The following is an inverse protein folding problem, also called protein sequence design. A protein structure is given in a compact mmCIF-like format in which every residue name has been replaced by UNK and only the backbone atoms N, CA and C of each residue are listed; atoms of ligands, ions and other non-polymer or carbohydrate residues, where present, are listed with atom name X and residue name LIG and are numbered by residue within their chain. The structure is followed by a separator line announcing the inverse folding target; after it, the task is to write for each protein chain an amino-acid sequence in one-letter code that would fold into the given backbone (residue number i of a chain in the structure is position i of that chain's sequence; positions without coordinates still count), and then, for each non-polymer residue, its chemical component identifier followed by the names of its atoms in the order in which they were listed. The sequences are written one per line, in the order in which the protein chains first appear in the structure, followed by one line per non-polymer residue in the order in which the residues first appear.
data_IF_116602832242
#
_entry.id   IF_116602832242
#
_cell.length_a   1.000
_cell.length_b   1.000
_cell.length_c   1.000
_cell.angle_alpha   90.00
_cell.angle_beta   90.00
_cell.angle_gamma   90.00
#
_symmetry.space_group_name_H-M   'P 1'
#
loop_
_entity.id
_entity.type
_entity.pdbx_description
1 polymer ?
#
# COMPACT_ATOMS: atom_id res chain seq x y z
N UNK A 1 -3.61 -27.13 31.92
CA UNK A 1 -2.55 -28.31 31.15
C UNK A 1 -3.26 -29.36 30.18
N UNK A 2 -3.77 -30.26 30.27
CA UNK A 2 -4.59 -31.44 29.60
C UNK A 2 -4.43 -30.48 28.09
N UNK A 3 -4.72 -29.54 27.45
CA UNK A 3 -4.94 -29.08 26.39
C UNK A 3 -3.82 -28.53 25.62
N UNK A 4 -2.73 -28.91 26.37
CA UNK A 4 -1.71 -28.78 25.79
C UNK A 4 -1.08 -29.93 25.20
N UNK A 5 -1.40 -31.08 25.93
CA UNK A 5 -1.20 -32.58 25.23
C UNK A 5 -2.24 -32.69 24.02
N UNK A 6 -3.65 -32.38 24.02
CA UNK A 6 -4.25 -32.30 22.44
C UNK A 6 -3.59 -32.02 21.39
N UNK A 7 -2.72 -30.31 21.82
CA UNK A 7 -2.17 -30.09 20.43
C UNK A 7 -0.96 -30.21 20.31
N UNK A 8 -0.25 -30.49 20.88
CA UNK A 8 1.00 -31.54 20.41
C UNK A 8 0.80 -32.84 20.15
N UNK A 9 -0.26 -33.42 20.26
CA UNK A 9 -0.61 -34.94 19.15
C UNK A 9 -1.21 -34.48 17.93
N UNK A 10 -2.00 -33.60 18.29
CA UNK A 10 -2.54 -33.13 17.05
C UNK A 10 -1.27 -32.53 15.79
N UNK A 11 -0.39 -31.97 16.46
CA UNK A 11 0.89 -31.44 15.29
C UNK A 11 1.44 -32.70 15.01
N UNK A 12 1.48 -33.91 16.31
CA UNK A 12 2.74 -35.15 15.62
C UNK A 12 1.42 -35.54 14.64
N UNK A 13 0.12 -35.79 14.96
CA UNK A 13 -0.38 -36.73 14.07
C UNK A 13 -0.42 -35.58 11.95
N UNK A 14 -0.68 -34.57 12.51
CA UNK A 14 0.13 -33.68 10.90
C UNK A 14 1.03 -34.18 10.58
N UNK A 15 2.18 -33.93 11.34
CA UNK A 15 3.41 -34.37 10.87
C UNK A 15 3.98 -35.78 10.77
N UNK A 16 2.78 -36.95 10.87
CA UNK A 16 2.86 -38.48 10.71
C UNK A 16 1.98 -38.36 9.32
N UNK A 17 1.35 -37.39 8.72
CA UNK A 17 1.08 -37.55 7.32
C UNK A 17 1.72 -37.72 6.10
N UNK A 18 1.79 -38.63 5.41
CA UNK A 18 2.68 -38.57 4.17
C UNK A 18 2.79 -37.38 3.75
N UNK A 19 3.73 -36.64 2.99
CA UNK A 19 3.37 -35.68 2.26
C UNK A 19 2.99 -36.04 1.05
N UNK A 20 1.76 -35.22 0.22
CA UNK A 20 1.35 -35.38 -0.78
C UNK A 20 2.43 -35.31 -1.75
N UNK A 21 2.47 -36.53 -2.42
CA UNK A 21 3.59 -36.64 -3.60
C UNK A 21 3.08 -35.85 -4.58
N UNK A 22 3.15 -34.57 -5.14
CA UNK A 22 2.95 -33.56 -5.70
C UNK A 22 2.59 -33.57 -7.19
N UNK A 23 4.01 -34.08 -7.78
CA UNK A 23 4.41 -34.25 -9.10
C UNK A 23 3.52 -35.99 -9.27
N UNK A 24 3.14 -37.02 -7.95
CA UNK A 24 1.89 -37.81 -8.99
C UNK A 24 1.02 -37.56 -8.81
N UNK A 25 0.32 -36.83 -7.49
CA UNK A 25 -1.40 -36.26 -7.79
C UNK A 25 -1.58 -35.13 -8.02
N UNK A 26 -0.73 -34.02 -8.37
CA UNK A 26 -1.28 -33.09 -8.61
C UNK A 26 -0.39 -32.52 -10.33
N UNK A 27 -0.18 -33.52 -11.27
CA UNK A 27 0.01 -33.69 -13.01
C UNK A 27 -1.21 -32.31 -13.48
N UNK A 28 -0.29 -32.32 -14.90
CA UNK A 28 -0.82 -31.33 -15.71
C UNK A 28 -2.89 -31.64 -15.50
N UNK A 29 -2.76 -32.85 -16.22
CA UNK A 29 -4.34 -33.40 -16.11
C UNK A 29 -5.28 -33.14 -15.38
N UNK A 30 -4.73 -33.55 -13.99
CA UNK A 30 -5.33 -33.16 -12.49
C UNK A 30 -5.01 -31.61 -12.38
N UNK A 31 -4.71 -30.73 -12.90
CA UNK A 31 -4.72 -29.50 -12.67
C UNK A 31 -5.58 -28.78 -13.90
N UNK A 32 -5.48 -29.59 -15.02
CA UNK A 32 -6.68 -29.31 -16.25
C UNK A 32 -7.84 -29.40 -15.91
N UNK A 33 -8.22 -30.90 -15.30
CA UNK A 33 -9.59 -31.54 -14.35
C UNK A 33 -10.10 -30.23 -13.71
N UNK A 34 -9.11 -30.18 -12.48
CA UNK A 34 -9.42 -28.78 -11.59
C UNK A 34 -9.87 -27.54 -12.17
N UNK A 35 -9.39 -26.96 -13.35
CA UNK A 35 -9.24 -25.65 -13.83
C UNK A 35 -11.02 -25.21 -14.67
N UNK A 36 -11.26 -27.05 -15.70
CA UNK A 36 -12.61 -27.11 -15.98
C UNK A 36 -13.71 -27.09 -14.93
N UNK A 37 -13.32 -28.15 -14.13
CA UNK A 37 -14.46 -28.10 -13.01
C UNK A 37 -14.39 -26.08 -12.42
N UNK A 38 -13.73 -25.76 -12.31
CA UNK A 38 -13.67 -24.42 -11.77
C UNK A 38 -14.58 -23.06 -12.50
N UNK A 39 -13.98 -23.61 -13.88
CA UNK A 39 -14.88 -22.83 -14.97
C UNK A 39 -16.11 -23.08 -15.50
N UNK A 40 -16.41 -24.15 -14.88
CA UNK A 40 -18.02 -25.00 -15.38
C UNK A 40 -18.86 -24.21 -14.25
N UNK A 41 -17.95 -24.19 -12.64
CA UNK A 41 -18.84 -24.11 -11.72
C UNK A 41 -19.30 -22.61 -11.79
N UNK A 42 -18.75 -21.72 -12.24
CA UNK A 42 -18.59 -19.86 -12.48
C UNK A 42 -19.55 -19.74 -13.43
N UNK A 43 -19.58 -20.19 -14.90
CA UNK A 43 -20.28 -20.67 -16.10
C UNK A 43 -21.62 -21.17 -15.46
N UNK A 44 -21.88 -21.92 -14.16
CA UNK A 44 -23.28 -22.13 -13.53
C UNK A 44 -23.99 -21.35 -12.70
N UNK A 45 -23.11 -20.81 -12.15
CA UNK A 45 -23.96 -19.59 -11.60
C UNK A 45 -24.55 -18.41 -12.34
N UNK A 46 -23.75 -18.02 -13.17
CA UNK A 46 -24.02 -17.07 -14.05
C UNK A 46 -25.49 -17.25 -14.83
N UNK A 47 -25.55 -18.40 -15.07
CA UNK A 47 -26.59 -19.27 -15.90
C UNK A 47 -28.27 -19.17 -14.66
N UNK A 48 -27.65 -19.09 -13.24
CA UNK A 48 -28.74 -18.81 -12.31
C UNK A 48 -29.39 -17.45 -12.52
N UNK A 49 -28.38 -16.34 -12.64
CA UNK A 49 -28.74 -15.13 -12.51
C UNK A 49 -29.35 -15.02 -14.02
N UNK A 50 -29.24 -15.10 -15.17
CA UNK A 50 -30.32 -15.40 -16.35
C UNK A 50 -31.74 -15.26 -15.73
N UNK A 51 -31.57 -16.41 -15.33
CA UNK A 51 -33.29 -16.76 -14.82
C UNK A 51 -34.21 -15.84 -14.35
N UNK A 52 -33.52 -14.86 -13.70
CA UNK A 52 -34.42 -13.98 -12.65
C UNK A 52 -34.61 -12.73 -13.57
N UNK A 53 -33.59 -12.33 -14.45
CA UNK A 53 -33.21 -10.87 -15.28
C UNK A 53 -34.74 -10.80 -16.24
N UNK A 54 -35.41 -11.48 -16.47
CA UNK A 54 -36.13 -11.64 -17.34
C UNK A 54 -37.31 -10.60 -17.43
N UNK A 55 -38.06 -10.38 -16.16
CA UNK A 55 -38.74 -9.84 -15.38
C UNK A 55 -38.82 -8.32 -15.40
N UNK A 56 -37.17 -7.49 -15.43
CA UNK A 56 -37.85 -6.10 -15.93
C UNK A 56 -37.59 -5.46 -16.69
N UNK A 57 -38.58 -4.95 -17.55
CA UNK A 57 -38.53 -4.30 -18.79
C UNK A 57 -38.87 -2.85 -18.70
N UNK A 58 -38.18 -1.44 -19.42
CA UNK A 58 -38.89 -0.30 -18.77
C UNK A 58 -38.73 0.08 -17.37
N UNK A 59 -38.02 1.82 -17.15
CA UNK A 59 -38.15 2.98 -18.00
C UNK A 59 -37.22 2.71 -17.70
N UNK A 60 -35.95 3.55 -18.75
CA UNK A 60 -36.58 4.97 -18.94
C UNK A 60 -35.28 5.51 -20.53
N UNK A 61 -34.78 6.36 -20.40
CA UNK A 61 -33.98 6.56 -21.54
C UNK A 61 -33.30 8.38 -21.92
N UNK A 62 -32.49 8.65 -22.43
CA UNK A 62 -31.07 9.77 -22.14
C UNK A 62 -30.07 9.60 -21.24
N UNK A 63 -28.85 9.77 -21.37
CA UNK A 63 -28.19 10.47 -22.53
C UNK A 63 -26.80 10.25 -23.24
N UNK A 64 -27.09 10.62 -24.26
CA UNK A 64 -25.84 10.40 -25.33
C UNK A 64 -24.79 11.41 -25.60
N UNK A 65 -23.66 11.54 -24.31
CA UNK A 65 -22.65 12.88 -23.93
C UNK A 65 -21.86 12.32 -22.74
N UNK A 66 -20.64 11.77 -22.76
CA UNK A 66 -19.50 12.29 -23.78
C UNK A 66 -18.18 11.23 -23.59
N UNK A 67 -18.25 10.57 -24.94
CA UNK A 67 -17.17 9.16 -25.21
C UNK A 67 -16.16 9.59 -26.15
N UNK A 68 -16.00 10.59 -26.76
CA UNK A 68 -14.76 10.86 -27.49
C UNK A 68 -14.40 12.46 -27.64
N UNK A 69 -12.82 12.16 -27.61
CA UNK A 69 -12.38 13.55 -27.23
C UNK A 69 -12.27 13.32 -25.58
N UNK A 70 -11.00 13.12 -24.86
CA UNK A 70 -9.47 13.53 -25.44
C UNK A 70 -8.62 11.81 -25.92
N UNK A 71 -8.56 11.52 -26.84
CA UNK A 71 -7.99 10.42 -27.25
C UNK A 71 -6.81 10.84 -28.37
N UNK A 72 -6.61 12.36 -28.57
CA UNK A 72 -5.31 12.48 -30.02
C UNK A 72 -5.06 14.22 -29.80
N UNK A 73 -4.19 14.19 -28.98
CA UNK A 73 -3.53 15.75 -28.83
C UNK A 73 -1.75 16.01 -28.19
N UNK A 74 -1.36 15.06 -28.40
CA UNK A 74 -0.08 15.12 -28.20
C UNK A 74 0.97 13.87 -28.89
N UNK A 75 1.59 14.74 -30.18
CA UNK A 75 2.53 14.19 -31.04
C UNK A 75 2.74 15.37 -31.70
N UNK A 76 3.82 15.54 -32.56
CA UNK A 76 4.81 15.90 -33.58
C UNK A 76 4.64 17.48 -33.32
N UNK A 77 5.62 17.70 -32.85
CA UNK A 77 6.23 19.16 -33.37
C UNK A 77 7.72 18.57 -33.03
N UNK A 78 8.89 18.45 -34.59
CA UNK A 78 9.68 18.60 -34.26
C UNK A 78 10.24 19.55 -33.81
N UNK A 79 11.70 19.85 -32.55
CA UNK A 79 12.51 20.27 -32.86
C UNK A 79 14.21 20.33 -33.03
N UNK A 80 14.66 21.04 -34.06
CA UNK A 80 15.93 20.70 -34.70
C UNK A 80 16.64 21.86 -34.45
N UNK A 81 18.11 21.88 -34.19
CA UNK A 81 19.04 23.19 -34.30
C UNK A 81 19.43 24.81 -33.92
N UNK A 82 19.74 25.22 -33.45
CA UNK A 82 21.29 24.81 -33.63
C UNK A 82 22.16 25.41 -32.58
N UNK A 83 22.93 25.01 -32.35
CA UNK A 83 24.25 25.38 -31.03
C UNK A 83 25.19 26.60 -31.85
N UNK A 84 25.35 27.49 -31.47
CA UNK A 84 26.97 28.71 -31.52
C UNK A 84 27.58 27.90 -30.56
N UNK A 85 29.58 28.00 -30.92
CA UNK A 85 30.27 27.61 -30.11
C UNK A 85 30.81 28.59 -29.06
N UNK A 86 31.63 28.19 -28.18
CA UNK A 86 32.32 28.94 -27.41
C UNK A 86 33.32 29.53 -27.83
N UNK A 87 34.33 30.73 -27.71
CA UNK A 87 35.02 31.42 -27.70
C UNK A 87 36.16 31.12 -26.32
N UNK A 88 37.73 30.66 -26.83
CA UNK A 88 38.55 30.39 -25.42
C UNK A 88 39.20 32.13 -24.93
N UNK A 89 39.21 31.76 -24.06
CA UNK A 89 40.50 33.09 -23.40
C UNK A 89 41.25 32.39 -21.86
N UNK A 90 42.38 32.68 -22.13
CA UNK A 90 43.34 32.13 -21.01
C UNK A 90 43.68 33.10 -19.89
N UNK A 91 44.48 32.93 -18.65
CA UNK A 91 45.27 33.93 -17.81
C UNK A 91 44.90 34.40 -16.90
N UNK A 92 45.77 35.11 -16.07
CA UNK A 92 46.61 34.06 -15.15
C UNK A 92 46.80 34.87 -13.71
N UNK A 93 47.04 34.13 -12.77
CA UNK A 93 47.64 34.19 -11.58
C UNK A 93 46.74 35.19 -10.54
N UNK A 94 46.76 35.52 -8.88
CA UNK A 94 48.44 34.61 -8.81
C UNK A 94 48.08 34.79 -6.73
N UNK A 95 48.36 33.87 -6.46
CA UNK A 95 49.16 33.68 -5.01
C UNK A 95 49.42 35.01 -4.28
N UNK A 96 48.44 34.87 -2.88
CA UNK A 96 49.08 34.13 -1.50
C UNK A 96 48.78 34.46 -0.31
N UNK A 97 48.86 33.95 0.92
CA UNK A 97 50.21 32.85 1.62
C UNK A 97 48.89 32.44 2.54
N UNK A 98 48.94 30.84 3.05
CA UNK A 98 49.63 30.40 4.13
C UNK A 98 48.92 31.21 5.37
N UNK A 99 48.89 30.75 6.31
CA UNK A 99 48.90 29.43 6.94
C UNK A 99 50.19 28.89 7.94
N UNK A 100 50.81 27.95 9.05
CA UNK A 100 50.12 27.77 9.66
C UNK A 100 50.05 27.52 11.46
N UNK A 101 50.64 26.36 12.42
CA UNK A 101 49.40 26.02 12.86
C UNK A 101 50.07 25.70 14.50
N UNK A 102 49.52 24.67 15.31
CA UNK A 102 50.20 23.74 16.20
C UNK A 102 49.25 23.94 18.02
N UNK A 103 48.85 22.21 18.49
CA UNK A 103 48.78 21.24 18.46
C UNK A 103 48.79 20.36 19.34
N UNK A 104 48.24 19.16 19.65
CA UNK A 104 48.39 18.35 20.72
C UNK A 104 47.90 18.45 21.92
N UNK A 105 46.40 17.31 22.07
CA UNK A 105 46.75 16.36 22.94
C UNK A 105 47.29 16.27 24.81
N UNK A 106 45.98 16.20 25.58
CA UNK A 106 46.07 15.23 26.67
C UNK A 106 45.08 14.52 26.79
N UNK A 107 44.63 13.60 27.67
CA UNK A 107 43.63 13.07 28.59
C UNK A 107 44.43 12.88 30.01
N UNK A 108 43.47 13.51 30.91
CA UNK A 108 43.02 12.38 31.98
C UNK A 108 42.08 12.23 32.73
N UNK A 109 42.29 11.52 33.06
CA UNK A 109 40.70 10.32 34.10
C UNK A 109 40.11 11.54 35.29
N UNK A 110 39.01 11.10 35.43
CA UNK A 110 38.24 11.37 36.78
C UNK A 110 37.41 10.29 36.48
N UNK A 111 37.03 9.75 38.17
CA UNK A 111 35.60 9.05 37.90
C UNK A 111 35.32 9.00 39.78
N UNK A 112 33.69 9.28 39.51
CA UNK A 112 33.27 8.90 41.23
C UNK A 112 31.79 8.43 40.52
N UNK A 113 30.91 7.87 41.32
CA UNK A 113 29.80 7.29 40.84
C UNK A 113 28.53 7.39 41.43
N UNK A 114 27.72 6.77 41.01
CA UNK A 114 26.23 7.18 41.40
C UNK A 114 25.42 8.43 41.19
N UNK A 115 24.28 8.29 40.34
CA UNK A 115 23.23 7.81 40.62
C UNK A 115 22.35 6.96 39.88
N UNK A 116 21.67 6.28 40.33
CA UNK A 116 20.65 4.87 39.44
C UNK A 116 19.34 5.63 39.68
N UNK A 117 18.72 6.08 39.25
CA UNK A 117 17.31 6.25 39.91
C UNK A 117 16.40 7.40 38.50
N UNK A 118 17.41 7.13 37.03
CA UNK A 118 15.83 7.95 36.40
C UNK A 118 15.10 6.62 35.98
N UNK A 119 13.64 6.57 35.25
CA UNK A 119 12.68 5.49 34.65
C UNK A 119 13.54 5.08 33.79
N UNK A 120 12.79 3.62 33.52
CA UNK A 120 12.77 3.19 32.06
C UNK A 120 11.90 4.05 31.25
N UNK A 121 12.11 5.51 30.80
CA UNK A 121 11.26 6.25 29.88
C UNK A 121 12.20 5.75 28.37
N UNK A 122 10.99 4.53 27.85
CA UNK A 122 11.48 4.26 26.29
C UNK A 122 10.69 5.38 26.25
N UNK A 123 11.73 6.79 25.44
CA UNK A 123 11.45 7.17 24.39
C UNK A 123 10.92 6.56 22.93
N UNK A 124 9.59 6.26 23.19
CA UNK A 124 8.97 5.60 22.20
C UNK A 124 9.43 6.63 20.18
N UNK A 125 10.74 6.23 19.63
CA UNK A 125 11.40 6.68 18.85
C UNK A 125 10.51 6.65 17.48
N UNK A 126 9.80 7.48 17.79
CA UNK A 126 8.26 7.56 16.78
C UNK A 126 7.56 8.96 16.22
N UNK A 127 7.24 8.73 15.61
CA UNK A 127 7.19 10.44 13.95
C UNK A 127 5.45 10.04 14.37
N UNK A 128 4.81 11.01 15.00
CA UNK A 128 3.34 11.30 14.32
C UNK A 128 3.09 11.74 12.97
N UNK A 129 2.30 10.99 12.31
CA UNK A 129 1.63 11.34 10.96
C UNK A 129 -0.03 12.10 11.74
N UNK A 130 -0.06 13.38 11.15
CA UNK A 130 -1.71 14.19 12.09
C UNK A 130 -2.27 14.81 10.14
N UNK A 131 -3.43 13.61 9.79
CA UNK A 131 -4.30 14.14 8.95
C UNK A 131 -5.22 14.96 8.98
N UNK A 132 -5.55 16.31 9.84
CA UNK A 132 -6.81 16.65 9.81
C UNK A 132 -8.12 16.79 8.40
N UNK A 133 -7.76 16.69 7.66
CA UNK A 133 -8.17 16.34 6.45
C UNK A 133 -9.73 15.57 6.62
N UNK A 134 -9.54 14.16 6.80
CA UNK A 134 -10.37 13.04 6.99
C UNK A 134 -10.20 12.94 8.64
N UNK A 135 -9.75 13.43 9.53
CA UNK A 135 -9.49 13.08 10.96
C UNK A 135 -8.79 11.59 11.18
N UNK A 136 -7.35 11.57 11.36
CA UNK A 136 -7.14 10.15 11.86
C UNK A 136 -5.13 11.19 12.09
N UNK A 137 -4.77 9.96 12.99
CA UNK A 137 -2.84 9.67 13.40
C UNK A 137 -2.44 8.53 12.49
N UNK A 138 -1.54 8.84 12.49
CA UNK A 138 -0.76 7.68 12.08
C UNK A 138 0.59 7.43 13.03
N UNK A 139 0.78 6.55 13.54
CA UNK A 139 2.31 6.22 14.03
C UNK A 139 3.37 5.74 13.34
N UNK A 140 4.45 6.21 12.87
CA UNK A 140 5.59 5.97 12.29
C UNK A 140 6.68 5.83 12.97
N UNK A 141 7.62 4.56 12.81
CA UNK A 141 9.02 4.11 13.71
C UNK A 141 9.74 5.66 12.49
N UNK A 142 10.75 5.98 13.27
CA UNK A 142 11.86 6.60 13.15
C UNK A 142 12.92 6.53 11.58
N UNK A 143 12.80 5.40 11.30
CA UNK A 143 12.96 4.92 10.17
C UNK A 143 12.28 6.16 8.88
N UNK A 144 11.44 6.11 8.85
CA UNK A 144 9.88 7.18 8.09
C UNK A 144 10.75 8.56 7.98
N UNK A 145 11.63 8.60 8.93
CA UNK A 145 11.47 10.07 9.07
C UNK A 145 11.75 10.78 7.77
N UNK A 146 11.36 11.63 7.37
CA UNK A 146 11.25 12.60 5.52
C UNK A 146 10.27 11.61 4.88
N UNK A 147 9.65 11.04 5.55
CA UNK A 147 8.15 10.20 4.67
C UNK A 147 8.04 11.62 3.57
N UNK A 148 6.78 11.46 2.69
CA UNK A 148 6.30 12.19 2.30
C UNK A 148 4.61 11.57 1.69
N UNK A 149 3.55 12.46 1.67
CA UNK A 149 2.35 12.13 1.54
C UNK A 149 2.09 11.82 -0.03
N UNK A 150 1.57 11.02 -0.70
CA UNK A 150 1.39 10.96 -2.25
C UNK A 150 -0.16 10.53 -2.39
N UNK A 151 -0.94 11.50 -3.32
CA UNK A 151 -2.17 11.48 -3.20
C UNK A 151 -2.81 10.33 -4.71
N UNK A 152 -3.33 9.61 -4.51
CA UNK A 152 -4.04 8.60 -5.63
C UNK A 152 -5.42 8.61 -5.46
N UNK A 153 -6.18 7.86 -6.54
CA UNK A 153 -7.17 7.27 -6.45
C UNK A 153 -7.76 6.41 -6.81
N UNK A 154 -9.26 5.60 -5.67
CA UNK A 154 -9.63 4.45 -6.08
C UNK A 154 -10.88 4.36 -6.92
N UNK A 155 -11.59 3.28 -7.73
CA UNK A 155 -12.90 3.23 -8.48
C UNK A 155 -13.08 1.98 -8.02
N UNK A 156 -14.62 2.65 -7.31
CA UNK A 156 -15.87 1.25 -7.58
C UNK A 156 -16.36 0.84 -8.51
N UNK A 157 -16.28 -0.44 -8.95
CA UNK A 157 -16.83 -1.13 -10.08
C UNK A 157 -17.91 -2.33 -9.78
N UNK A 158 -18.80 -1.33 -10.58
CA UNK A 158 -20.41 -2.74 -10.64
C UNK A 158 -20.24 -3.91 -11.56
N UNK A 159 -20.86 -4.80 -11.08
CA UNK A 159 -21.46 -5.90 -11.67
C UNK A 159 -21.33 -5.88 -13.33
N UNK A 160 -21.61 -4.91 -14.03
CA UNK A 160 -21.60 -4.22 -15.17
C UNK A 160 -20.25 -3.62 -15.67
N UNK A 161 -19.77 -3.99 -15.18
CA UNK A 161 -18.33 -3.42 -15.32
C UNK A 161 -18.04 -1.78 -15.46
N UNK A 162 -19.22 -1.07 -14.73
CA UNK A 162 -18.97 0.47 -14.88
C UNK A 162 -18.61 1.16 -13.57
N UNK A 163 -17.62 1.95 -13.67
CA UNK A 163 -17.17 2.66 -12.37
C UNK A 163 -18.84 4.13 -12.44
N UNK A 164 -18.85 3.27 -10.74
CA UNK A 164 -20.04 4.10 -9.97
C UNK A 164 -19.64 4.52 -8.96
N UNK A 165 -18.38 4.15 -8.43
CA UNK A 165 -18.12 5.39 -6.97
C UNK A 165 -16.69 5.49 -7.21
N UNK A 166 -16.25 6.31 -6.48
CA UNK A 166 -14.45 6.76 -6.27
C UNK A 166 -14.44 7.22 -4.99
N UNK A 167 -12.78 6.93 -4.43
CA UNK A 167 -12.48 8.00 -3.31
C UNK A 167 -11.09 8.28 -3.29
N UNK A 168 -10.66 8.68 -2.49
CA UNK A 168 -9.47 9.08 -2.22
C UNK A 168 -8.30 7.91 -1.48
N UNK A 169 -6.91 7.93 -2.03
CA UNK A 169 -5.84 7.25 -1.68
C UNK A 169 -4.97 7.55 -1.34
N UNK A 170 -4.11 7.82 0.12
CA UNK A 170 -3.09 8.51 0.44
C UNK A 170 -2.27 7.55 0.99
N UNK A 171 -0.86 7.48 0.10
CA UNK A 171 -0.19 6.77 0.18
C UNK A 171 1.57 7.50 1.34
N UNK A 172 1.61 7.06 2.24
CA UNK A 172 2.78 7.43 3.20
C UNK A 172 3.59 6.55 2.48
N UNK A 173 4.41 7.36 1.99
CA UNK A 173 5.96 7.25 0.78
C UNK A 173 7.03 7.19 1.96
N UNK A 174 7.57 5.85 1.29
CA UNK A 174 8.92 5.30 2.14
C UNK A 174 9.91 6.60 1.72
N UNK A 175 10.60 7.37 2.72
CA UNK A 175 11.78 8.09 2.47
C UNK A 175 12.64 7.52 1.56
N UNK A 176 13.70 6.48 1.28
CA UNK A 176 14.27 5.84 0.72
C UNK A 176 14.20 5.58 -0.45
N UNK A 177 12.28 5.67 -0.70
CA UNK A 177 11.85 5.13 -1.99
C UNK A 177 12.00 6.21 -3.78
N UNK A 178 12.74 5.19 -4.49
CA UNK A 178 12.85 5.65 -5.85
C UNK A 178 12.35 5.19 -7.07
N UNK A 179 12.07 5.87 -8.26
CA UNK A 179 11.43 5.13 -9.54
C UNK A 179 12.62 3.68 -10.18
N UNK A 180 13.54 3.37 -9.83
CA UNK A 180 14.62 2.96 -9.78
C UNK A 180 14.42 1.23 -9.09
N UNK A 181 14.48 2.26 -7.53
CA UNK A 181 14.39 0.88 -6.77
C UNK A 181 12.63 1.54 -5.71
N UNK A 182 11.76 0.98 -6.70
CA UNK A 182 10.56 1.34 -5.68
C UNK A 182 10.16 0.58 -4.26
N UNK A 183 10.29 0.70 -3.00
CA UNK A 183 9.72 0.28 -1.79
C UNK A 183 8.08 0.47 -1.50
N UNK A 184 7.86 -0.38 -0.50
CA UNK A 184 6.81 -0.50 -0.11
C UNK A 184 6.01 1.04 0.32
N UNK A 185 5.14 1.41 -0.32
CA UNK A 185 4.22 2.45 1.20
C UNK A 185 3.27 2.20 1.83
N UNK A 186 2.86 2.84 2.62
CA UNK A 186 1.66 2.93 3.01
C UNK A 186 0.48 3.04 2.28
N UNK A 187 -0.56 2.73 1.91
CA UNK A 187 -1.48 3.21 1.15
C UNK A 187 -2.80 3.16 2.27
N UNK A 188 -3.09 4.29 2.71
CA UNK A 188 -4.85 4.62 3.38
C UNK A 188 -6.00 5.04 2.60
N UNK A 189 -6.58 3.83 1.94
CA UNK A 189 -7.99 4.55 1.20
C UNK A 189 -8.63 4.54 2.41
N UNK A 190 -9.54 5.85 1.90
CA UNK A 190 -10.46 6.51 2.75
C UNK A 190 -11.63 6.33 1.59
N UNK A 191 -12.74 5.85 2.52
CA UNK A 191 -14.28 5.85 2.45
C UNK A 191 -15.25 6.72 3.02
N UNK A 192 -15.88 7.15 2.39
CA UNK A 192 -17.40 7.51 3.53
C UNK A 192 -18.16 6.11 4.25
N UNK A 193 -18.45 6.59 5.00
CA UNK A 193 -19.78 5.28 5.52
C UNK A 193 -20.75 4.57 5.23
N UNK A 194 -21.26 5.35 4.08
CA UNK A 194 -21.94 5.35 3.01
C UNK A 194 -21.36 4.06 1.76
N UNK A 195 -20.33 4.56 0.98
CA UNK A 195 -19.22 3.92 0.11
C UNK A 195 -18.83 2.53 0.97
N UNK A 196 -18.58 2.65 2.11
CA UNK A 196 -18.06 1.20 2.93
C UNK A 196 -19.10 0.50 2.76
N UNK A 197 -20.47 1.19 3.49
CA UNK A 197 -21.64 0.12 3.37
C UNK A 197 -22.45 -0.44 1.82
N UNK A 198 -21.73 -0.02 1.41
CA UNK A 198 -21.97 -0.38 0.18
C UNK A 198 -20.95 -1.44 -0.87
N UNK A 199 -20.24 -1.08 -0.58
CA UNK A 199 -18.72 -2.40 -0.83
C UNK A 199 -19.26 -3.65 0.18
N UNK A 200 -19.11 -3.25 1.67
CA UNK A 200 -19.63 -4.05 2.12
C UNK A 200 -21.39 -5.62 1.79
N UNK A 201 -21.93 -4.99 1.32
CA UNK A 201 -23.04 -5.36 0.60
C UNK A 201 -22.92 -6.03 -0.92
N UNK A 202 -21.49 -5.73 -1.54
CA UNK A 202 -20.52 -6.02 -2.37
C UNK A 202 -21.98 -5.13 -3.75
N UNK A 203 -22.25 -3.82 -3.98
CA UNK A 203 -22.60 -3.59 -5.09
C UNK A 203 -21.53 -3.03 -5.62
N UNK A 204 -20.89 -2.59 -5.44
CA UNK A 204 -19.33 -2.69 -6.20
C UNK A 204 -18.40 -3.21 -5.36
N UNK A 205 -16.87 -3.50 -6.43
CA UNK A 205 -16.11 -4.14 -5.90
C UNK A 205 -14.90 -3.18 -6.52
N UNK A 206 -13.74 -3.26 -5.52
CA UNK A 206 -12.53 -2.49 -5.74
C UNK A 206 -11.67 -3.19 -7.01
N UNK A 207 -10.63 -2.78 -7.84
CA UNK A 207 -10.16 -3.73 -8.80
C UNK A 207 -10.71 -5.09 -9.04
N UNK A 208 -9.80 -5.91 -9.93
CA UNK A 208 -10.45 -7.35 -9.92
C UNK A 208 -10.21 -8.28 -8.86
N UNK A 209 -10.29 -8.20 -7.70
CA UNK A 209 -9.65 -9.22 -7.10
C UNK A 209 -10.68 -9.90 -6.52
N UNK A 210 -10.59 -10.93 -5.56
CA UNK A 210 -11.94 -11.86 -4.89
C UNK A 210 -11.83 -11.49 -3.33
N UNK A 211 -10.33 -10.31 -3.18
CA UNK A 211 -9.81 -9.85 -1.68
C UNK A 211 -10.57 -8.39 -1.54
N UNK A 212 -11.17 -8.29 -0.78
CA UNK A 212 -11.63 -7.01 0.09
C UNK A 212 -10.55 -5.96 0.39
N UNK A 213 -10.80 -4.48 0.92
CA UNK A 213 -10.08 -3.97 1.81
C UNK A 213 -10.17 -4.52 2.84
N UNK A 214 -9.15 -3.99 4.07
CA UNK A 214 -9.12 -4.31 5.59
C UNK A 214 -8.86 -3.38 6.43
N UNK A 215 -10.19 -3.54 7.02
CA UNK A 215 -10.00 -1.72 7.64
C UNK A 215 -8.63 -1.70 8.59
N UNK A 216 -8.40 -0.63 9.04
CA UNK A 216 -7.30 0.18 9.74
C UNK A 216 -8.50 1.13 10.85
N UNK A 217 -9.25 1.57 10.69
CA UNK A 217 -9.92 2.37 11.65
C UNK A 217 -10.88 3.17 11.12
N UNK A 218 -11.81 3.57 11.86
CA UNK A 218 -13.24 4.13 11.86
C UNK A 218 -13.27 5.64 12.35
N UNK A 219 -13.75 6.66 12.12
CA UNK A 219 -14.36 8.07 12.73
C UNK A 219 -15.84 8.04 12.68
N UNK A 220 -16.21 9.54 12.51
CA UNK A 220 -17.46 10.37 12.23
C UNK A 220 -17.82 9.78 10.99
N UNK A 221 -17.18 10.20 10.11
CA UNK A 221 -17.66 9.95 8.66
C UNK A 221 -17.13 8.99 7.60
N UNK A 222 -15.73 9.08 8.18
CA UNK A 222 -14.71 7.92 7.50
C UNK A 222 -14.22 6.39 7.82
N UNK A 223 -14.16 5.91 6.63
CA UNK A 223 -13.56 4.29 7.32
C UNK A 223 -12.29 4.48 6.62
N UNK A 224 -11.17 3.79 6.96
CA UNK A 224 -9.60 3.94 6.52
C UNK A 224 -9.59 2.33 6.73
N UNK A 225 -8.91 1.97 5.19
CA UNK A 225 -8.56 0.55 5.11
C UNK A 225 -7.25 0.71 4.36
N UNK A 226 -6.75 -0.75 4.15
CA UNK A 226 -5.66 -0.95 2.94
C UNK A 226 -6.06 -1.51 2.16
N UNK A 227 -5.60 -1.14 0.39
CA UNK A 227 -6.17 -2.01 -0.38
C UNK A 227 -6.20 -3.37 -0.78
N UNK A 228 -6.87 -3.96 -1.31
CA UNK A 228 -6.87 -5.41 -1.33
C UNK A 228 -5.27 -5.53 -1.69
N UNK A 229 -4.83 -6.42 -1.37
CA UNK A 229 -3.37 -7.01 -2.03
C UNK A 229 -2.52 -6.02 -2.29
N UNK A 230 -2.19 -4.92 -0.95
CA UNK A 230 -1.46 -3.91 -1.64
C UNK A 230 0.14 -4.36 -1.33
N UNK A 231 0.04 -5.41 -0.71
CA UNK A 231 1.65 -6.06 -0.59
C UNK A 231 2.28 -7.34 -1.26
N UNK A 232 1.29 -7.67 -2.19
CA UNK A 232 1.26 -8.70 -3.13
C UNK A 232 2.36 -9.27 -3.94
N UNK A 233 3.48 -7.96 -4.75
CA UNK A 233 4.19 -8.19 -4.88
C UNK A 233 5.81 -8.16 -4.45
N UNK A 234 5.44 -7.84 -3.18
CA UNK A 234 6.71 -8.28 -2.03
C UNK A 234 7.73 -7.06 -2.30
N UNK A 235 7.28 -5.77 -2.66
CA UNK A 235 8.19 -4.66 -2.90
C UNK A 235 9.27 -5.12 -2.13
N UNK A 236 10.36 -4.27 -1.85
CA UNK A 236 11.34 -3.82 -0.84
C UNK A 236 10.49 -2.92 0.42
N UNK A 237 10.89 -3.55 1.54
CA UNK A 237 10.15 -3.22 2.61
C UNK A 237 8.69 -3.18 3.16
N UNK A 238 8.15 -4.32 2.65
CA UNK A 238 7.18 -4.86 2.78
C UNK A 238 6.89 -5.41 3.95
N UNK A 239 7.81 -5.93 4.71
CA UNK A 239 7.94 -6.63 5.98
C UNK A 239 7.96 -5.46 6.99
N UNK A 240 9.03 -4.24 6.70
CA UNK A 240 8.56 -2.95 7.64
C UNK A 240 6.84 -2.90 7.77
N UNK A 241 6.68 -2.60 6.80
CA UNK A 241 5.10 -2.03 6.66
C UNK A 241 3.93 -2.50 7.19
N UNK A 242 4.09 -4.37 7.02
CA UNK A 242 3.63 -5.17 7.93
C UNK A 242 3.70 -5.18 9.40
N UNK A 243 5.31 -4.79 9.87
CA UNK A 243 5.35 -4.80 10.81
C UNK A 243 4.62 -3.43 11.64
N UNK A 244 4.65 -2.66 11.05
CA UNK A 244 3.98 -1.41 11.34
C UNK A 244 2.84 -1.60 11.67
N UNK A 245 2.32 -1.72 10.31
CA UNK A 245 0.39 -2.58 10.22
C UNK A 245 0.23 -3.27 11.84
N UNK A 246 0.66 -4.01 11.64
CA UNK A 246 0.44 -5.24 13.08
C UNK A 246 0.44 -4.60 14.51
N UNK A 247 1.12 -3.65 14.79
CA UNK A 247 0.96 -2.66 15.71
C UNK A 247 -0.32 -1.72 16.22
N UNK A 248 -0.89 -1.74 15.20
CA UNK A 248 -2.43 -0.76 14.55
C UNK A 248 -2.58 1.00 15.04
N UNK A 249 -1.32 1.62 13.99
CA UNK A 249 -0.62 2.41 14.11
C UNK A 249 -1.55 3.52 13.71
N UNK A 250 -3.08 3.13 12.94
CA UNK A 250 -3.90 4.23 12.71
C UNK A 250 -4.90 4.79 13.83
N UNK A 251 -4.77 5.65 14.48
CA UNK A 251 -5.48 6.59 15.62
C UNK A 251 -6.69 7.24 14.65
N UNK A 252 -7.55 6.78 14.81
CA UNK A 252 -9.27 8.17 14.34
C UNK A 252 -8.94 9.10 15.10
N UNK A 253 -9.02 9.92 14.58
CA UNK A 253 -9.68 11.89 14.95
C UNK A 253 -11.29 11.67 14.75
N UNK A 254 -11.67 12.92 15.39
CA UNK A 254 -13.37 13.30 15.27
C UNK A 254 -13.16 13.61 14.00
N UNK A 255 -13.48 14.00 12.95
CA UNK A 255 -13.55 15.20 11.56
C UNK A 255 -14.54 16.26 12.46
N UNK A 256 -14.32 17.41 12.44
CA UNK A 256 -14.57 18.61 12.60
C UNK A 256 -15.73 19.26 11.83
#
# INVERSE_FOLDING_TARGET
MKDHEKFYDLERKIKSLPEPDYDKKFTKDTQDIIHENLLKFARSNDKKKKGRAATMKRITAGLASVAAILLFAILIIPFNEERPSSPDSNEQGQQSKENPPIDENKVDDNKDPLDQNEPDDKVTDTILYENTEYGFNFELPKSWEGYKIVSDSWEGISTDQQIIESGQILSIRHPEWTEEKPKQDIPIMIFTLNQWSVLEKGEFHIGAAPVRPSILGQNNEYVFALPPRYNYAFPEGYEEVENILENNPLQPQNAE
#
